data_IF_734688790505
#
_entry.id   IF_734688790505
#
_cell.length_a   1.000
_cell.length_b   1.000
_cell.length_c   1.000
_cell.angle_alpha   90.00
_cell.angle_beta   90.00
_cell.angle_gamma   90.00
#
_symmetry.space_group_name_H-M   'P 1'
#
loop_
_entity.id
_entity.type
_entity.pdbx_description
1 polymer ?
#
# COMPACT_ATOMS: atom_id res chain seq x y z
N UNK A 1 -6.77 6.65 -6.26
CA UNK A 1 -6.30 5.44 -6.24
C UNK A 1 -7.51 4.91 -6.39
N UNK A 2 -7.68 3.63 -7.34
CA UNK A 2 -8.72 2.41 -6.63
C UNK A 2 -8.16 1.48 -5.92
N UNK A 3 -9.08 0.41 -5.61
CA UNK A 3 -8.85 -0.63 -4.95
C UNK A 3 -7.45 -1.45 -5.38
N UNK A 4 -7.55 -1.99 -6.78
CA UNK A 4 -6.17 -2.98 -7.25
C UNK A 4 -4.90 -1.71 -7.28
N UNK A 5 -4.98 -0.53 -7.72
CA UNK A 5 -3.67 0.15 -7.70
C UNK A 5 -3.23 0.49 -6.08
N UNK A 6 -3.88 0.55 -5.17
CA UNK A 6 -3.93 0.68 -3.92
C UNK A 6 -3.06 -1.04 -3.21
N UNK A 7 -4.00 -2.22 -3.29
CA UNK A 7 -3.11 -3.48 -3.52
C UNK A 7 -1.60 -3.46 -4.41
N UNK A 8 -1.78 -2.72 -5.32
CA UNK A 8 -0.42 -2.37 -6.49
C UNK A 8 0.65 -1.84 -5.66
N UNK A 9 0.16 -0.75 -4.71
CA UNK A 9 1.13 0.04 -4.38
C UNK A 9 1.89 -0.88 -2.79
N UNK A 10 0.77 -1.61 -2.20
CA UNK A 10 1.18 -2.35 -1.09
C UNK A 10 2.29 -3.19 -1.30
N UNK A 11 1.77 -4.28 -2.52
CA UNK A 11 2.76 -5.11 -3.11
C UNK A 11 4.08 -4.54 -3.15
N UNK A 12 4.52 -3.86 -3.65
CA UNK A 12 6.23 -2.83 -3.75
C UNK A 12 6.06 -2.35 -2.52
N UNK A 13 6.01 -2.74 -1.29
CA UNK A 13 6.79 -2.32 -0.44
C UNK A 13 7.50 -3.45 0.22
N UNK A 14 8.78 -3.23 0.80
CA UNK A 14 9.97 -4.15 0.86
C UNK A 14 9.46 -5.06 2.10
N UNK A 15 9.13 -4.86 2.96
CA UNK A 15 8.02 -5.50 4.11
C UNK A 15 7.49 -7.25 3.50
N UNK A 16 6.55 -6.40 2.11
CA UNK A 16 5.90 -7.12 1.84
C UNK A 16 6.54 -8.45 0.60
N UNK A 17 7.42 -7.87 0.12
CA UNK A 17 8.25 -8.64 -0.55
C UNK A 17 9.71 -9.32 0.43
N UNK A 18 9.90 -8.93 1.28
CA UNK A 18 10.66 -10.12 2.33
C UNK A 18 9.48 -11.06 2.96
N UNK A 19 8.46 -10.49 3.22
CA UNK A 19 7.27 -11.75 3.83
C UNK A 19 7.25 -12.82 2.83
N UNK A 20 7.62 -12.27 1.19
CA UNK A 20 7.01 -13.65 0.24
C UNK A 20 7.89 -13.85 -0.15
N UNK A 21 9.04 -13.99 0.02
CA UNK A 21 10.51 -14.63 -0.12
C UNK A 21 10.52 -15.32 0.48
N UNK A 22 9.92 -15.22 2.35
CA UNK A 22 9.87 -16.15 3.12
C UNK A 22 8.82 -16.87 3.35
N UNK A 23 8.09 -16.89 2.32
CA UNK A 23 6.65 -17.52 1.61
C UNK A 23 5.63 -17.69 2.40
N UNK A 24 5.55 -16.35 3.12
CA UNK A 24 4.33 -15.44 3.59
C UNK A 24 3.47 -14.78 2.91
N UNK A 25 1.92 -15.05 2.24
CA UNK A 25 1.52 -14.36 1.66
C UNK A 25 0.52 -13.59 2.41
N UNK A 26 0.76 -12.11 2.88
CA UNK A 26 0.05 -11.06 3.31
C UNK A 26 -1.10 -10.51 3.35
N UNK A 27 -1.62 -10.69 1.86
CA UNK A 27 -2.70 -10.17 1.66
C UNK A 27 -3.19 -11.47 0.85
N UNK A 28 -3.91 -12.12 1.92
CA UNK A 28 -4.52 -13.35 1.84
C UNK A 28 -5.91 -12.99 0.96
N UNK A 29 -6.47 -13.88 1.04
CA UNK A 29 -8.01 -14.07 0.17
C UNK A 29 -9.08 -12.90 1.16
N UNK A 30 -8.66 -13.46 2.46
CA UNK A 30 -9.81 -13.33 3.48
C UNK A 30 -9.31 -11.49 3.94
N UNK A 31 -8.43 -11.28 3.66
CA UNK A 31 -7.98 -9.36 3.96
C UNK A 31 -8.38 -8.84 2.55
N UNK A 32 -7.82 -9.68 1.72
CA UNK A 32 -8.47 -8.92 0.37
C UNK A 32 -10.07 -8.38 0.51
N UNK A 33 -11.04 -8.85 0.55
CA UNK A 33 -12.20 -9.31 1.17
C UNK A 33 -12.79 -8.41 2.30
N UNK A 34 -11.84 -8.34 3.41
CA UNK A 34 -12.15 -7.16 3.98
C UNK A 34 -11.61 -5.87 3.54
N UNK A 35 -10.78 -5.49 2.89
CA UNK A 35 -10.58 -4.58 2.32
C UNK A 35 -11.61 -4.07 1.51
N UNK A 36 -11.96 -4.76 0.33
CA UNK A 36 -12.72 -4.58 -0.22
C UNK A 36 -14.00 -3.90 0.23
N UNK A 37 -14.57 -4.54 1.52
CA UNK A 37 -15.68 -4.03 2.20
C UNK A 37 -15.35 -2.82 3.08
N UNK A 38 -14.39 -2.79 3.34
CA UNK A 38 -13.68 -1.44 3.98
C UNK A 38 -13.96 -0.17 2.69
N UNK A 39 -13.36 -0.52 1.64
CA UNK A 39 -13.17 0.35 0.24
C UNK A 39 -14.81 0.76 -0.17
N UNK A 40 -15.57 0.11 0.60
CA UNK A 40 -16.82 0.39 -0.01
C UNK A 40 -17.43 -0.33 -0.57
N UNK A 41 -17.24 -1.20 -1.09
CA UNK A 41 -17.74 -2.86 -1.77
C UNK A 41 -17.74 -2.83 -3.42
N UNK A 42 -16.97 -1.47 -3.92
CA UNK A 42 -17.11 -0.96 -5.00
C UNK A 42 -14.87 -0.75 -5.34
N UNK A 43 -14.73 -2.20 -5.94
CA UNK A 43 -13.11 -1.81 -6.38
C UNK A 43 -12.72 -0.40 -7.54
N UNK A 44 -13.33 -0.45 -8.16
CA UNK A 44 -13.21 0.55 -9.24
C UNK A 44 -13.33 2.26 -8.58
N UNK A 45 -14.33 2.47 -7.39
CA UNK A 45 -14.21 3.66 -6.48
C UNK A 45 -12.80 4.16 -6.15
N UNK A 46 -12.49 5.23 -7.06
CA UNK A 46 -11.40 6.04 -6.85
C UNK A 46 -11.13 6.71 -5.23
N UNK A 47 -10.37 6.25 -4.42
CA UNK A 47 -10.29 7.45 -3.27
C UNK A 47 -8.96 8.52 -3.10
N UNK A 48 -9.09 9.24 -2.45
CA UNK A 48 -8.05 10.40 -2.39
C UNK A 48 -7.01 9.34 -0.98
N UNK A 49 -6.00 8.81 -1.44
CA UNK A 49 -4.97 8.26 -0.36
C UNK A 49 -3.84 9.54 -0.34
N UNK A 50 -3.74 9.97 1.08
CA UNK A 50 -2.78 10.77 1.57
C UNK A 50 -1.88 9.91 2.30
N UNK A 51 -0.46 10.67 2.26
CA UNK A 51 0.35 10.23 2.79
C UNK A 51 1.54 11.14 3.36
N UNK A 52 1.65 11.15 4.44
CA UNK A 52 2.63 11.72 5.64
C UNK A 52 4.01 11.83 4.55
N UNK A 53 4.37 13.22 4.55
CA UNK A 53 5.71 13.59 4.00
C UNK A 53 6.75 13.91 4.74
N UNK A 54 7.91 13.48 5.56
CA UNK A 54 8.93 14.27 6.24
C UNK A 54 10.34 14.47 5.61
N UNK A 55 10.06 16.20 5.69
CA UNK A 55 11.74 16.24 4.44
C UNK A 55 12.55 17.05 5.13
N UNK A 56 14.16 16.85 4.93
CA UNK A 56 14.74 17.57 5.84
C UNK A 56 16.39 18.27 4.81
N UNK A 57 16.14 19.22 4.50
CA UNK A 57 17.23 20.18 3.96
C UNK A 57 18.24 20.90 4.40
N UNK A 58 19.51 20.76 4.24
CA UNK A 58 20.41 21.94 4.61
C UNK A 58 21.58 21.83 3.16
N UNK A 59 22.27 22.85 3.23
CA UNK A 59 23.14 22.79 2.48
C UNK A 59 24.50 23.01 3.21
N UNK A 60 25.55 22.29 2.58
CA UNK A 60 26.95 21.91 2.68
C UNK A 60 27.85 23.48 3.26
N UNK A 61 28.49 23.55 3.86
CA UNK A 61 28.87 24.53 4.28
C UNK A 61 30.51 23.91 4.21
N UNK A 62 31.37 25.27 3.14
CA UNK A 62 32.66 24.83 3.23
C UNK A 62 33.74 25.20 4.98
#
# INVERSE_FOLDING_TARGET
MDLDTYFTYLRSWSAYQTARRRGFELLSDDLLADFERAWGGDRKVVKAVRYRIFLRIGKVRD
#
